data_IF_303614854431
#
_entry.id   IF_303614854431
#
_cell.length_a   1.000
_cell.length_b   1.000
_cell.length_c   1.000
_cell.angle_alpha   90.00
_cell.angle_beta   90.00
_cell.angle_gamma   90.00
#
_symmetry.space_group_name_H-M   'P 1'
#
loop_
_entity.id
_entity.type
_entity.pdbx_description
1 polymer ?
#
# COMPACT_ATOMS: atom_id res chain seq x y z
N UNK A 1 -13.03 -0.70 9.94
CA UNK A 1 -12.08 -0.25 10.25
C UNK A 1 -10.97 0.39 9.58
N UNK A 2 -10.84 -0.35 7.79
CA UNK A 2 -9.90 0.17 7.35
C UNK A 2 -10.25 1.52 6.42
N UNK A 3 -10.98 1.59 6.54
CA UNK A 3 -11.13 3.15 6.20
C UNK A 3 -10.41 4.68 7.05
N UNK A 4 -10.19 4.02 8.59
CA UNK A 4 -9.44 5.24 9.35
C UNK A 4 -7.75 4.81 8.66
N UNK A 5 -7.40 4.35 7.70
CA UNK A 5 -5.94 3.89 7.69
C UNK A 5 -5.48 4.86 6.66
N UNK A 6 -3.98 5.35 6.97
CA UNK A 6 -3.59 6.40 6.13
C UNK A 6 -3.53 6.25 4.80
N UNK A 7 -3.32 5.36 4.02
CA UNK A 7 -3.74 4.65 2.89
C UNK A 7 -5.21 5.31 2.59
N UNK A 8 -6.06 4.73 3.21
CA UNK A 8 -7.45 4.98 2.88
C UNK A 8 -7.60 6.24 2.69
N UNK A 9 -7.64 7.36 3.91
CA UNK A 9 -7.49 8.62 3.65
C UNK A 9 -7.06 9.30 2.73
N UNK A 10 -5.71 8.91 2.32
CA UNK A 10 -5.00 9.63 1.27
C UNK A 10 -5.56 9.00 0.07
N UNK A 11 -6.20 7.64 -0.27
CA UNK A 11 -7.32 6.95 -1.76
C UNK A 11 -8.20 8.15 -1.81
N UNK A 12 -9.03 8.35 -0.51
CA UNK A 12 -10.43 8.77 -0.26
C UNK A 12 -10.69 10.78 -0.71
N UNK A 13 -9.48 11.04 0.04
CA UNK A 13 -9.43 12.37 0.14
C UNK A 13 -8.85 12.86 -0.84
N UNK A 14 -7.57 12.52 -1.69
CA UNK A 14 -6.66 12.96 -2.03
C UNK A 14 -6.23 12.05 -3.52
N UNK A 15 -6.26 11.06 -3.52
CA UNK A 15 -6.08 10.26 -4.81
C UNK A 15 -7.07 10.39 -5.65
N UNK A 16 -8.25 9.93 -5.21
CA UNK A 16 -9.49 9.87 -6.05
C UNK A 16 -9.87 11.51 -6.20
N UNK A 17 -10.82 12.32 -5.20
CA UNK A 17 -11.11 13.19 -5.76
C UNK A 17 -9.87 14.58 -5.85
N UNK A 18 -8.91 14.42 -5.89
CA UNK A 18 -7.81 15.48 -6.24
C UNK A 18 -7.14 15.27 -7.67
N UNK A 19 -7.12 14.32 -7.69
CA UNK A 19 -5.59 13.50 -8.75
C UNK A 19 -6.15 12.42 -9.64
N UNK A 20 -7.48 12.24 -9.46
CA UNK A 20 -8.42 11.32 -10.27
C UNK A 20 -7.94 9.97 -10.60
N UNK A 21 -6.99 9.26 -9.43
CA UNK A 21 -7.28 8.12 -9.24
C UNK A 21 -7.87 7.52 -8.56
N UNK A 22 -8.72 6.42 -9.53
CA UNK A 22 -9.57 5.89 -8.77
C UNK A 22 -9.31 4.24 -8.27
N UNK A 23 -9.01 3.33 -8.85
CA UNK A 23 -8.76 1.82 -8.71
C UNK A 23 -7.16 1.98 -8.08
N UNK A 24 -6.21 2.31 -7.21
CA UNK A 24 -5.17 1.76 -7.57
C UNK A 24 -4.54 1.02 -7.67
N UNK A 25 -5.27 -0.39 -8.01
CA UNK A 25 -4.97 -1.55 -8.61
C UNK A 25 -4.67 -1.84 -10.12
N UNK A 26 -5.39 -0.69 -10.79
CA UNK A 26 -5.68 -0.33 -12.22
C UNK A 26 -5.38 0.50 -12.87
N UNK A 27 -5.04 1.83 -12.33
CA UNK A 27 -4.72 3.36 -12.75
C UNK A 27 -3.34 2.84 -13.05
N UNK A 28 -3.28 3.65 -14.38
CA UNK A 28 -1.71 3.46 -14.82
C UNK A 28 -0.96 4.93 -14.32
N UNK A 29 -1.70 5.78 -13.64
CA UNK A 29 -1.12 6.70 -13.09
C UNK A 29 -0.40 6.57 -11.76
N UNK A 30 -0.93 5.41 -10.99
CA UNK A 30 0.28 5.12 -9.45
C UNK A 30 0.79 4.03 -9.91
N UNK A 31 2.06 4.37 -9.06
CA UNK A 31 3.16 3.54 -8.95
C UNK A 31 3.03 3.05 -7.49
N UNK A 32 3.67 2.43 -6.98
CA UNK A 32 4.12 1.36 -5.71
C UNK A 32 5.99 0.87 -5.56
N UNK A 33 6.15 1.20 -4.39
CA UNK A 33 7.82 1.40 -4.29
C UNK A 33 8.03 0.24 -3.27
N UNK A 34 8.23 -0.93 -3.61
CA UNK A 34 8.52 -1.44 -2.55
C UNK A 34 9.66 -0.70 -1.06
N UNK A 35 8.80 -1.59 0.08
CA UNK A 35 9.76 -1.11 1.31
C UNK A 35 11.09 -1.10 1.27
N UNK A 36 11.73 -2.32 0.71
CA UNK A 36 13.20 -2.21 0.46
C UNK A 36 13.96 -1.34 -0.10
N UNK A 37 13.43 -0.51 -1.04
CA UNK A 37 14.11 0.59 -1.37
C UNK A 37 14.31 1.92 -0.97
N UNK A 38 13.00 1.94 0.43
CA UNK A 38 12.91 3.30 1.55
C UNK A 38 12.36 4.20 0.28
N UNK A 39 12.27 5.79 1.44
CA UNK A 39 11.90 7.14 0.99
C UNK A 39 13.23 7.83 0.03
N UNK A 40 14.31 7.18 -0.24
CA UNK A 40 15.01 7.77 -1.20
C UNK A 40 15.34 7.66 -2.61
N UNK A 41 14.27 6.17 -3.21
CA UNK A 41 14.18 6.00 -4.42
C UNK A 41 12.87 6.78 -4.68
N UNK A 42 11.43 7.15 -3.83
CA UNK A 42 10.61 8.16 -3.72
C UNK A 42 11.27 9.72 -4.64
N UNK A 43 11.88 10.03 -3.90
CA UNK A 43 12.95 11.31 -3.84
C UNK A 43 13.51 11.27 -5.45
N UNK A 44 14.10 10.54 -5.51
CA UNK A 44 15.35 10.20 -6.85
C UNK A 44 14.04 9.89 -7.74
N UNK A 45 12.52 9.31 -7.99
CA UNK A 45 11.44 9.87 -8.59
C UNK A 45 10.94 11.18 -9.49
N UNK A 46 10.42 11.63 -7.90
CA UNK A 46 9.99 12.58 -7.87
C UNK A 46 11.33 13.72 -8.84
N UNK A 47 12.40 14.21 -8.10
CA UNK A 47 13.80 15.01 -8.13
C UNK A 47 13.78 14.69 -10.15
N UNK A 48 14.16 13.58 -10.40
CA UNK A 48 14.07 13.09 -11.69
C UNK A 48 12.81 13.22 -12.80
N UNK A 49 12.05 14.00 -12.28
CA UNK A 49 10.61 14.68 -13.17
C UNK A 49 10.26 13.12 -13.79
N UNK A 50 10.04 11.62 -13.40
CA UNK A 50 9.50 10.35 -13.37
C UNK A 50 7.99 10.44 -12.63
N UNK A 51 7.89 11.17 -11.61
CA UNK A 51 6.43 11.56 -10.84
C UNK A 51 6.21 12.50 -10.36
N UNK A 52 5.20 13.22 -10.35
CA UNK A 52 4.96 14.29 -10.00
C UNK A 52 5.21 14.92 -8.64
N UNK A 53 4.78 13.73 -7.53
CA UNK A 53 5.11 13.76 -5.97
C UNK A 53 4.49 12.07 -6.06
N UNK A 54 5.17 12.19 -4.62
CA UNK A 54 5.56 10.95 -4.01
C UNK A 54 4.50 10.88 -2.40
N UNK A 55 4.56 10.11 -2.24
CA UNK A 55 3.78 9.71 -1.04
C UNK A 55 4.23 8.53 0.06
N UNK A 56 4.69 8.93 1.52
CA UNK A 56 5.32 8.07 2.28
C UNK A 56 4.46 7.97 3.35
N UNK A 57 3.56 6.68 3.63
CA UNK A 57 2.76 6.28 4.39
C UNK A 57 3.54 6.04 5.59
N UNK A 58 2.77 5.67 7.29
CA UNK A 58 3.02 5.09 8.67
C UNK A 58 2.74 4.03 8.25
N UNK A 59 3.99 2.54 8.47
CA UNK A 59 3.17 1.63 8.77
C UNK A 59 2.05 0.91 9.33
N UNK A 60 1.61 0.69 8.65
CA UNK A 60 0.24 -0.40 9.22
C UNK A 60 0.82 -1.34 10.27
N UNK A 61 -0.03 -0.84 11.65
CA UNK A 61 0.49 -1.71 12.42
C UNK A 61 -0.26 -3.45 12.60
N UNK A 62 0.33 -4.14 13.47
CA UNK A 62 0.04 -5.41 13.89
C UNK A 62 -1.15 -5.48 14.10
N UNK A 63 -1.77 -4.97 14.91
CA UNK A 63 -2.94 -4.49 15.77
C UNK A 63 -4.03 -3.92 15.10
N UNK A 64 -3.60 -3.42 13.65
CA UNK A 64 -4.62 -2.55 12.58
C UNK A 64 -4.93 -3.72 11.85
N UNK A 65 -3.96 -4.66 11.84
CA UNK A 65 -3.93 -5.87 10.65
C UNK A 65 -5.03 -6.64 11.68
N UNK A 66 -4.84 -6.96 12.34
CA UNK A 66 -5.94 -8.13 13.31
C UNK A 66 -7.29 -7.29 13.89
N UNK A 67 -7.56 -5.90 13.84
CA UNK A 67 -8.84 -5.04 14.08
C UNK A 67 -9.13 -5.44 12.27
N UNK A 68 -8.65 -5.39 11.35
CA UNK A 68 -9.54 -5.05 10.06
C UNK A 68 -10.04 -7.16 9.71
N UNK A 69 -8.91 -7.95 10.04
CA UNK A 69 -9.22 -9.24 9.89
C UNK A 69 -10.11 -9.71 10.85
N UNK A 70 -10.35 -9.57 12.34
CA UNK A 70 -11.46 -9.48 13.35
C UNK A 70 -13.32 -8.51 12.85
N UNK A 71 -12.47 -7.44 12.18
CA UNK A 71 -13.98 -7.01 11.43
C UNK A 71 -14.90 -7.46 10.19
N UNK A 72 -13.79 -8.79 10.04
CA UNK A 72 -14.10 -9.46 8.56
C UNK A 72 -14.07 -8.46 7.26
N UNK A 73 -13.20 -7.32 7.23
CA UNK A 73 -13.28 -6.16 6.26
C UNK A 73 -11.51 -6.81 5.50
N UNK A 74 -11.47 -6.76 4.41
CA UNK A 74 -10.40 -6.89 3.64
C UNK A 74 -9.33 -5.22 4.27
N UNK A 75 -8.24 -5.62 3.47
CA UNK A 75 -7.30 -4.64 3.62
C UNK A 75 -6.92 -3.46 2.31
N UNK A 76 -7.00 -2.49 2.85
CA UNK A 76 -6.92 -1.80 1.37
C UNK A 76 -6.10 -1.92 0.43
N UNK A 77 -6.15 -1.85 -0.85
CA UNK A 77 -5.03 -2.32 -2.09
C UNK A 77 -3.25 -1.28 -1.06
N UNK A 78 -2.54 -2.05 -1.22
CA UNK A 78 -1.20 -1.83 -1.32
C UNK A 78 -0.88 -0.83 0.16
N UNK A 79 -1.45 -1.23 0.64
CA UNK A 79 -1.23 -0.64 2.44
C UNK A 79 -0.39 -1.04 3.20
N UNK A 80 0.10 -2.33 2.09
CA UNK A 80 1.47 -3.33 3.67
C UNK A 80 2.22 -3.80 2.59
N UNK A 81 3.36 -4.23 3.09
CA UNK A 81 4.51 -4.57 2.55
C UNK A 81 5.07 -5.41 3.58
N UNK A 82 5.14 -7.06 3.44
CA UNK A 82 5.59 -8.37 3.80
C UNK A 82 7.05 -8.26 3.62
N UNK A 83 7.98 -8.34 4.96
CA UNK A 83 9.41 -8.84 4.66
C UNK A 83 9.78 -10.01 5.26
N UNK A 84 10.27 -11.21 5.12
CA UNK A 84 10.52 -11.68 3.70
C UNK A 84 9.18 -11.66 3.53
N UNK A 85 8.99 -11.68 1.74
CA UNK A 85 7.85 -12.22 1.09
C UNK A 85 7.24 -13.63 1.44
N UNK A 86 6.49 -13.68 1.71
CA UNK A 86 5.85 -15.51 1.66
C UNK A 86 6.06 -16.46 0.87
N UNK A 87 6.76 -17.24 0.86
CA UNK A 87 7.52 -18.11 -0.13
C UNK A 87 6.07 -18.73 -0.96
N UNK A 88 5.61 -18.16 -2.22
CA UNK A 88 5.15 -18.61 -2.68
C UNK A 88 4.66 -20.59 -3.14
N UNK A 89 4.04 -21.53 -2.72
CA UNK A 89 4.32 -22.77 -2.83
C UNK A 89 4.55 -23.55 -1.87
N UNK A 90 3.71 -23.66 -0.56
CA UNK A 90 4.00 -24.30 0.54
C UNK A 90 3.37 -25.16 0.45
N UNK A 91 3.51 -26.53 -0.13
CA UNK A 91 2.46 -27.46 0.15
C UNK A 91 2.55 -28.76 1.26
N UNK A 92 1.77 -28.51 2.07
CA UNK A 92 2.12 -29.57 3.16
C UNK A 92 1.07 -30.96 2.89
N UNK A 93 1.77 -31.91 2.93
CA UNK A 93 1.04 -32.80 2.86
C UNK A 93 1.07 -33.54 4.47
N UNK A 94 0.00 -33.83 5.26
CA UNK A 94 0.31 -34.81 6.30
C UNK A 94 -0.29 -36.05 6.24
N UNK A 95 0.84 -36.62 6.60
CA UNK A 95 0.67 -38.27 6.58
C UNK A 95 -0.25 -38.37 7.76
#
# INVERSE_FOLDING_TARGET
VGEKLDVSILQNFLLNPVLGIDDPRTNNRIDFIGGIRGTKELEKLVDSGKAAVAFSLYPVGLDDLMNISDAGEVMPPKSTWFEPKLRDGLLTHLI
#
